data_IF_945663941008
#
_entry.id   IF_945663941008
#
_cell.length_a   1.000
_cell.length_b   1.000
_cell.length_c   1.000
_cell.angle_alpha   90.00
_cell.angle_beta   90.00
_cell.angle_gamma   90.00
#
_symmetry.space_group_name_H-M   'P 1'
#
loop_
_entity.id
_entity.type
_entity.pdbx_description
1 polymer ?
#
# COMPACT_ATOMS: atom_id res chain seq x y z
N UNK A 1 2.85 -13.02 6.80
CA UNK A 1 1.68 -12.03 6.37
C UNK A 1 1.20 -11.06 7.58
N UNK A 2 0.53 -9.97 6.86
CA UNK A 2 0.72 -9.31 8.10
C UNK A 2 -0.56 -8.29 7.79
N UNK A 3 -1.16 -8.87 6.51
CA UNK A 3 -2.88 -8.35 6.20
C UNK A 3 -3.99 -9.55 6.10
N UNK A 4 -4.63 -9.30 6.98
CA UNK A 4 -6.06 -9.96 7.24
C UNK A 4 -6.69 -9.95 6.24
N UNK A 5 -7.66 -11.18 5.71
CA UNK A 5 -8.18 -10.97 4.26
C UNK A 5 -9.89 -10.43 5.11
N UNK A 6 -10.89 -9.49 4.07
CA UNK A 6 -11.72 -9.35 4.87
C UNK A 6 -12.43 -10.41 5.45
N UNK A 7 -13.02 -10.40 7.17
CA UNK A 7 -13.79 -11.02 7.98
C UNK A 7 -12.94 -12.34 8.39
N UNK A 8 -11.87 -12.37 8.18
CA UNK A 8 -10.78 -13.38 8.70
C UNK A 8 -10.17 -12.96 9.99
N UNK A 9 -9.89 -13.53 11.01
CA UNK A 9 -8.44 -13.17 11.88
C UNK A 9 -6.95 -13.50 11.34
N UNK A 10 -6.68 -13.82 10.82
CA UNK A 10 -5.88 -14.52 10.22
C UNK A 10 -5.30 -13.87 9.17
N UNK A 11 -3.76 -13.56 9.49
CA UNK A 11 -2.93 -12.49 8.15
C UNK A 11 -2.19 -13.34 7.48
N UNK A 12 -2.96 -13.31 5.91
CA UNK A 12 -2.57 -13.97 4.80
C UNK A 12 -1.70 -13.21 4.20
N UNK A 13 -1.48 -11.83 3.72
CA UNK A 13 -1.22 -11.07 2.56
C UNK A 13 0.18 -10.66 3.70
N UNK A 14 1.01 -10.35 2.34
CA UNK A 14 1.94 -8.77 2.62
C UNK A 14 0.96 -7.62 2.39
N UNK A 15 1.34 -6.35 2.28
CA UNK A 15 1.03 -5.23 2.33
C UNK A 15 0.82 -5.24 0.35
N UNK A 16 1.28 -5.76 -0.58
CA UNK A 16 0.94 -6.83 -1.75
C UNK A 16 1.22 -5.21 -2.27
N UNK A 17 1.84 -4.42 -2.84
CA UNK A 17 2.03 -3.13 -3.64
C UNK A 17 1.71 -3.11 -5.30
N UNK A 18 0.96 -2.54 -5.65
CA UNK A 18 0.64 -1.85 -7.09
C UNK A 18 1.01 -0.71 -7.43
N UNK A 19 2.20 -1.03 -8.69
CA UNK A 19 2.50 0.51 -9.38
C UNK A 19 2.24 0.47 -10.94
N UNK A 20 2.11 1.54 -11.16
CA UNK A 20 1.72 2.09 -12.83
C UNK A 20 2.12 3.27 -13.13
N UNK A 21 3.17 3.48 -13.42
CA UNK A 21 3.18 4.34 -14.18
C UNK A 21 3.20 4.70 -15.99
N UNK A 22 2.12 6.00 -16.56
CA UNK A 22 2.20 6.03 -17.96
C UNK A 22 2.79 7.21 -18.12
N UNK A 23 3.11 7.89 -19.33
CA UNK A 23 3.89 9.05 -19.58
C UNK A 23 2.56 9.74 -19.91
N UNK A 24 3.06 11.64 -19.66
CA UNK A 24 1.60 12.30 -19.15
C UNK A 24 3.15 13.54 -19.03
N UNK A 25 2.12 14.74 -19.72
CA UNK A 25 2.96 15.96 -18.98
C UNK A 25 1.79 16.83 -18.29
N UNK A 26 2.40 17.48 -16.86
CA UNK A 26 4.19 18.36 -16.78
C UNK A 26 4.72 16.95 -16.07
N UNK A 27 3.97 15.58 -15.74
CA UNK A 27 5.15 14.63 -15.42
C UNK A 27 4.18 13.40 -15.46
N UNK A 28 4.59 11.89 -15.41
CA UNK A 28 4.19 10.32 -15.34
C UNK A 28 2.89 10.86 -14.59
N UNK A 29 1.89 10.12 -15.16
CA UNK A 29 1.07 9.57 -13.98
C UNK A 29 1.64 8.37 -13.20
N UNK A 30 1.47 8.38 -11.94
CA UNK A 30 2.61 7.61 -11.33
C UNK A 30 1.75 7.08 -9.91
N UNK A 31 1.24 6.08 -10.10
CA UNK A 31 0.38 5.77 -8.82
C UNK A 31 1.42 4.41 -8.80
N UNK A 32 1.57 4.54 -6.92
CA UNK A 32 2.07 3.40 -6.05
C UNK A 32 1.66 3.25 -4.76
N UNK A 33 0.78 2.23 -4.33
CA UNK A 33 0.52 2.31 -3.19
C UNK A 33 -0.01 0.87 -3.00
N UNK A 34 0.28 0.62 -1.52
CA UNK A 34 -0.06 -1.15 -1.33
C UNK A 34 -1.82 -1.26 -0.65
N UNK A 35 -2.07 -2.72 -1.13
CA UNK A 35 -3.11 -2.94 -1.04
C UNK A 35 -4.02 -2.89 0.39
N UNK A 36 -2.76 -2.55 1.22
CA UNK A 36 -3.65 -2.70 2.76
C UNK A 36 -4.06 -1.02 3.04
N UNK A 37 -4.47 -1.03 3.72
CA UNK A 37 -5.19 0.33 4.18
C UNK A 37 -4.44 1.47 5.05
N UNK A 38 -2.89 0.60 5.65
CA UNK A 38 -1.88 1.74 5.89
C UNK A 38 -0.48 0.89 5.69
N UNK A 39 0.59 1.68 6.00
CA UNK A 39 1.80 0.32 5.79
C UNK A 39 2.82 0.19 7.16
N UNK A 40 3.17 -0.95 7.03
CA UNK A 40 3.56 -1.15 8.34
C UNK A 40 4.84 0.01 9.09
N UNK A 41 5.40 0.54 8.38
CA UNK A 41 6.15 1.59 8.71
C UNK A 41 5.01 3.02 9.19
N UNK A 42 3.96 3.08 8.58
CA UNK A 42 2.95 4.10 9.08
C UNK A 42 2.51 3.94 10.72
N UNK A 43 2.06 2.13 10.85
CA UNK A 43 2.32 2.47 12.46
C UNK A 43 3.24 2.27 12.89
N UNK A 44 4.61 1.75 13.12
CA UNK A 44 5.49 2.58 13.62
C UNK A 44 5.93 3.71 14.10
N UNK A 45 5.53 4.55 13.27
CA UNK A 45 5.21 6.10 13.52
C UNK A 45 4.46 6.47 14.38
N UNK A 46 3.17 6.19 14.22
CA UNK A 46 1.87 6.17 15.01
C UNK A 46 2.01 5.86 16.76
N UNK A 47 2.81 4.44 16.35
CA UNK A 47 3.63 4.27 17.86
C UNK A 47 4.33 4.74 18.83
N UNK A 48 5.29 5.45 17.90
CA UNK A 48 6.48 6.41 18.41
C UNK A 48 5.69 7.42 18.98
N UNK A 49 4.41 8.49 18.05
CA UNK A 49 4.36 9.34 18.37
C UNK A 49 2.83 9.24 19.62
N UNK A 50 2.82 8.24 19.89
CA UNK A 50 1.23 8.04 20.37
C UNK A 50 -0.03 8.38 19.72
N UNK A 51 0.04 7.89 18.58
CA UNK A 51 -1.48 8.52 17.63
C UNK A 51 -2.11 6.76 17.72
N UNK A 52 -3.25 7.03 17.81
CA UNK A 52 -4.60 6.11 17.56
C UNK A 52 -4.38 5.68 16.04
N UNK A 53 -4.87 4.93 15.58
CA UNK A 53 -5.86 4.18 14.55
C UNK A 53 -6.96 4.87 14.49
N UNK A 54 -7.27 4.83 13.47
CA UNK A 54 -9.26 4.92 12.75
C UNK A 54 -9.60 3.47 13.11
N UNK A 55 -10.68 3.87 12.84
CA UNK A 55 -11.54 2.25 13.45
C UNK A 55 -11.17 1.66 11.46
N UNK A 56 -11.11 -0.13 12.10
CA UNK A 56 -10.91 -0.51 10.45
C UNK A 56 -9.74 -0.57 9.65
N UNK A 57 -8.68 0.14 10.61
CA UNK A 57 -7.69 -0.36 9.78
C UNK A 57 -6.41 -1.49 10.65
N UNK A 58 -6.89 -2.09 11.29
CA UNK A 58 -6.19 -3.06 12.17
C UNK A 58 -7.25 -3.72 13.22
N UNK A 59 -7.46 -4.91 12.95
CA UNK A 59 -8.01 -6.21 13.89
C UNK A 59 -7.18 -6.96 15.09
N UNK A 60 -7.39 -6.61 16.14
CA UNK A 60 -6.71 -7.75 17.15
C UNK A 60 -7.02 -9.13 16.95
N UNK A 61 -6.43 -10.31 17.85
CA UNK A 61 -6.03 -11.71 18.00
C UNK A 61 -7.35 -11.86 17.73
N UNK A 62 -8.87 -11.53 18.42
CA UNK A 62 -10.16 -12.06 18.33
C UNK A 62 -10.68 -11.40 16.77
N UNK A 63 -9.95 -10.64 15.86
CA UNK A 63 -10.59 -10.09 14.68
C UNK A 63 -11.20 -8.86 15.04
N UNK A 64 -11.31 -8.16 16.24
CA UNK A 64 -12.29 -7.43 16.66
C UNK A 64 -11.12 -5.97 16.12
N UNK A 65 -11.48 -4.70 15.64
CA UNK A 65 -11.17 -3.49 15.53
C UNK A 65 -10.30 -2.77 16.49
N UNK A 66 -9.18 -2.82 16.19
CA UNK A 66 -8.23 -2.33 17.65
C UNK A 66 -7.82 -0.62 17.13
N UNK A 67 -7.79 0.00 18.00
CA UNK A 67 -7.43 1.48 17.89
C UNK A 67 -5.47 1.70 17.93
N UNK A 68 -5.26 0.91 19.20
CA UNK A 68 -3.93 0.78 19.32
C UNK A 68 -2.63 0.13 18.46
N UNK A 69 -1.71 1.35 18.06
CA UNK A 69 -0.84 0.67 17.08
C UNK A 69 0.07 -0.53 17.79
N UNK A 70 0.42 0.08 19.06
CA UNK A 70 1.30 -1.12 19.58
C UNK A 70 0.56 -2.89 19.52
N UNK A 71 -0.57 -2.64 19.01
CA UNK A 71 -1.03 -4.24 18.88
C UNK A 71 -0.38 -4.85 18.23
N UNK A 72 -0.45 -4.02 16.66
CA UNK A 72 -0.11 -4.36 15.52
C UNK A 72 1.64 -4.81 15.93
N UNK A 73 2.58 -4.22 16.47
CA UNK A 73 4.06 -4.13 16.72
C UNK A 73 4.36 -5.27 17.69
N UNK A 74 3.75 -5.85 18.48
CA UNK A 74 3.59 -6.90 19.42
C UNK A 74 3.05 -8.37 18.51
N UNK A 75 1.89 -8.24 17.73
CA UNK A 75 2.23 -8.98 16.42
C UNK A 75 2.78 -9.02 15.56
N UNK A 76 3.56 -8.54 15.29
CA UNK A 76 4.65 -8.53 14.39
C UNK A 76 6.00 -9.03 15.06
N UNK A 77 6.30 -8.62 15.88
CA UNK A 77 7.65 -8.82 16.93
C UNK A 77 7.28 -10.39 17.35
N UNK A 78 6.23 -10.75 17.61
CA UNK A 78 6.10 -11.88 18.26
C UNK A 78 6.46 -13.20 16.93
N UNK A 79 6.58 -12.56 16.12
CA UNK A 79 6.54 -13.31 14.14
C UNK A 79 8.38 -13.88 14.01
N UNK A 80 9.21 -12.60 15.14
CA UNK A 80 10.78 -12.69 14.94
C UNK A 80 10.75 -13.90 16.20
N UNK A 81 10.12 -14.27 17.15
CA UNK A 81 10.40 -15.28 18.41
C UNK A 81 10.13 -16.77 18.22
N UNK A 82 11.24 -17.36 18.29
CA UNK A 82 11.42 -18.64 17.90
C UNK A 82 10.23 -19.79 18.34
N UNK A 83 9.36 -19.16 19.13
CA UNK A 83 8.11 -19.82 20.31
C UNK A 83 7.03 -19.40 19.04
N UNK A 84 7.33 -18.35 18.34
CA UNK A 84 5.88 -18.08 17.42
C UNK A 84 5.26 -19.80 16.17
N UNK A 85 4.15 -19.80 16.69
CA UNK A 85 3.38 -21.09 16.09
C UNK A 85 2.61 -20.48 14.97
N UNK A 86 1.79 -21.70 13.94
CA UNK A 86 1.33 -20.66 12.95
C UNK A 86 0.31 -20.20 13.22
N UNK A 87 -0.37 -20.05 14.22
CA UNK A 87 -1.42 -19.45 14.53
C UNK A 87 -1.13 -17.83 14.91
N UNK A 88 -0.62 -16.76 14.53
CA UNK A 88 -0.41 -15.84 14.75
C UNK A 88 -1.73 -14.90 14.21
N UNK A 89 -2.65 -14.45 15.00
CA UNK A 89 -3.86 -13.57 14.55
C UNK A 89 -4.03 -12.21 14.99
N UNK A 90 -4.96 -11.54 14.10
CA UNK A 90 -4.89 -9.69 13.87
C UNK A 90 -3.88 -9.15 13.15
N UNK A 91 -4.21 -8.52 12.72
CA UNK A 91 -3.05 -7.53 11.51
C UNK A 91 -3.75 -6.22 10.72
N UNK A 92 -3.02 -5.73 10.17
CA UNK A 92 -3.72 -4.49 9.54
C UNK A 92 -4.94 -4.81 8.43
N UNK A 93 -5.55 -4.18 7.95
CA UNK A 93 -6.74 -4.44 7.04
C UNK A 93 -6.57 -4.24 5.89
N UNK A 94 -7.06 -4.92 4.78
CA UNK A 94 -7.07 -4.31 3.34
C UNK A 94 -7.78 -3.29 3.01
N UNK A 95 -7.40 -2.17 1.77
CA UNK A 95 -7.59 -0.95 1.73
C UNK A 95 -9.33 -1.03 1.48
N UNK A 96 -9.73 -0.12 2.13
CA UNK A 96 -11.68 0.03 2.48
C UNK A 96 -11.51 -0.56 3.67
N UNK A 97 -10.55 -0.85 4.47
CA UNK A 97 -10.75 -1.34 5.68
C UNK A 97 -11.33 -2.54 6.43
N UNK A 98 -12.03 -2.26 7.46
CA UNK A 98 -12.89 -3.86 8.01
C UNK A 98 -14.35 -3.47 7.26
N UNK A 99 -14.30 -4.87 6.90
CA UNK A 99 -15.92 -5.65 6.51
C UNK A 99 -16.30 -5.10 4.85
N UNK A 100 -17.13 -4.69 4.42
CA UNK A 100 -17.45 -4.66 3.29
C UNK A 100 -17.97 -2.66 3.22
N UNK A 101 -18.44 -2.16 4.22
CA UNK A 101 -18.78 -1.16 4.37
C UNK A 101 -18.16 0.35 3.45
N UNK A 102 -17.06 0.22 3.74
CA UNK A 102 -15.82 1.13 3.05
C UNK A 102 -15.44 0.03 1.40
N UNK A 103 -15.60 -0.85 1.26
CA UNK A 103 -14.70 -1.47 0.27
C UNK A 103 -13.80 -2.42 0.79
N UNK A 104 -13.69 -3.03 2.51
CA UNK A 104 -12.48 -3.47 1.94
C UNK A 104 -12.19 -4.95 1.35
N UNK A 105 -13.42 -5.75 1.15
CA UNK A 105 -13.27 -6.32 0.19
C UNK A 105 -12.92 -6.41 -0.95
N UNK A 106 -12.97 -5.07 -1.73
CA UNK A 106 -12.05 -4.77 -2.85
C UNK A 106 -10.59 -4.61 -2.95
N UNK A 107 -10.06 -4.50 -1.76
CA UNK A 107 -8.80 -3.93 -1.01
C UNK A 107 -8.04 -5.58 -1.08
N UNK A 108 -9.49 -6.30 -0.67
CA UNK A 108 -8.81 -7.99 -0.31
C UNK A 108 -8.37 -8.35 -1.61
N UNK A 109 -9.74 -8.34 -2.78
CA UNK A 109 -9.90 -8.46 -4.08
C UNK A 109 -7.93 -8.27 -4.60
N UNK A 110 -7.94 -6.69 -4.30
CA UNK A 110 -6.73 -6.13 -4.97
C UNK A 110 -5.57 -7.18 -4.96
N UNK A 111 -5.16 -7.45 -3.30
CA UNK A 111 -3.92 -7.84 -2.18
C UNK A 111 -4.20 -9.40 -3.26
N UNK A 112 -5.30 -9.98 -3.46
CA UNK A 112 -5.63 -11.80 -3.69
C UNK A 112 -4.84 -11.23 -5.19
N UNK A 113 -5.53 -10.82 -6.22
CA UNK A 113 -4.83 -10.53 -7.57
C UNK A 113 -3.36 -10.30 -7.47
N UNK A 114 -2.80 -9.36 -6.80
CA UNK A 114 -1.04 -9.12 -6.55
C UNK A 114 -0.46 -10.95 -6.40
N UNK A 115 -1.18 -11.53 -5.47
CA UNK A 115 -0.62 -12.84 -5.07
C UNK A 115 -0.98 -13.80 -6.07
N UNK A 116 -1.76 -13.93 -6.69
CA UNK A 116 -2.01 -14.28 -8.21
C UNK A 116 -1.05 -14.14 -8.89
N UNK A 117 -0.66 -12.97 -9.48
CA UNK A 117 -0.18 -12.71 -10.57
C UNK A 117 1.52 -12.69 -10.13
N UNK A 118 1.99 -12.24 -8.91
CA UNK A 118 3.50 -12.71 -8.65
C UNK A 118 3.81 -13.98 -8.23
N UNK A 119 2.98 -14.75 -7.42
CA UNK A 119 3.30 -15.76 -6.81
C UNK A 119 2.55 -17.24 -7.51
N UNK A 120 1.28 -17.12 -7.81
CA UNK A 120 0.68 -18.34 -8.44
C UNK A 120 1.30 -18.72 -9.54
N UNK A 121 1.10 -17.45 -10.72
CA UNK A 121 1.69 -17.74 -11.82
C UNK A 121 3.05 -18.14 -12.19
N UNK A 122 4.26 -17.64 -11.26
CA UNK A 122 5.40 -18.20 -10.83
C UNK A 122 6.08 -19.35 -10.37
N UNK A 123 4.57 -20.27 -10.23
CA UNK A 123 4.75 -21.64 -8.93
C UNK A 123 5.70 -21.18 -7.32
N UNK A 124 5.78 -19.38 -7.13
CA UNK A 124 6.53 -19.39 -5.74
C UNK A 124 5.67 -19.48 -4.66
N UNK A 125 6.20 -18.74 -3.77
CA UNK A 125 5.32 -19.22 -1.96
C UNK A 125 4.49 -17.79 -2.30
N UNK A 126 3.25 -18.53 -1.76
CA UNK A 126 1.83 -17.39 -1.58
C UNK A 126 1.76 -17.47 -0.08
N UNK A 127 1.07 -16.26 0.32
CA UNK A 127 0.62 -16.06 1.75
C UNK A 127 1.67 -16.47 2.94
N UNK A 128 1.66 -17.40 3.87
CA UNK A 128 2.25 -17.84 4.37
C UNK A 128 3.89 -18.26 4.29
N UNK A 129 3.78 -19.53 3.19
CA UNK A 129 5.00 -19.70 2.35
C UNK A 129 6.20 -19.14 2.58
N UNK A 130 5.52 -17.24 2.21
CA UNK A 130 6.57 -16.27 1.97
C UNK A 130 7.16 -15.67 3.51
N UNK A 131 8.34 -17.14 4.06
CA UNK A 131 8.32 -16.68 5.11
C UNK A 131 10.01 -16.28 4.79
N UNK A 132 10.33 -14.57 5.11
CA UNK A 132 11.43 -14.51 5.35
C UNK A 132 12.35 -15.00 6.45
N UNK A 133 13.58 -15.98 6.23
CA UNK A 133 14.12 -16.12 6.87
C UNK A 133 15.44 -15.69 6.47
N UNK A 134 16.38 -15.82 7.52
CA UNK A 134 18.28 -15.30 7.35
C UNK A 134 18.59 -15.61 5.92
N UNK A 135 18.30 -16.77 5.44
CA UNK A 135 18.80 -16.96 4.36
C UNK A 135 18.03 -17.68 3.02
N UNK A 136 16.59 -17.21 3.00
CA UNK A 136 15.49 -17.32 1.87
C UNK A 136 14.29 -16.99 2.38
N UNK A 137 15.04 -15.20 1.37
CA UNK A 137 13.27 -14.65 0.84
C UNK A 137 12.82 -14.85 -0.36
N UNK A 138 11.71 -15.74 -0.07
CA UNK A 138 10.45 -16.37 -1.33
C UNK A 138 9.43 -15.09 -1.69
N UNK A 139 10.12 -13.84 -1.87
CA UNK A 139 9.38 -12.70 -2.63
C UNK A 139 9.29 -13.15 -4.30
N UNK A 140 7.68 -12.78 -4.51
CA UNK A 140 7.70 -12.96 -6.01
C UNK A 140 7.48 -11.45 -6.36
N UNK A 141 7.82 -11.53 -7.80
CA UNK A 141 6.95 -10.05 -8.26
C UNK A 141 6.60 -10.45 -10.01
N UNK A 142 5.82 -9.51 -10.07
CA UNK A 142 5.33 -9.70 -11.62
C UNK A 142 5.50 -8.29 -12.71
N UNK A 143 5.99 -8.55 -13.26
CA UNK A 143 6.54 -7.04 -14.27
C UNK A 143 5.22 -7.26 -15.66
N UNK A 144 4.84 -5.95 -16.13
CA UNK A 144 4.58 -5.79 -17.32
C UNK A 144 4.37 -4.88 -17.65
N UNK A 145 4.73 -4.28 -18.96
CA UNK A 145 4.73 -3.36 -19.97
C UNK A 145 4.07 -3.35 -21.08
N UNK A 146 3.64 -2.28 -21.33
CA UNK A 146 2.04 -2.47 -22.23
C UNK A 146 3.23 -1.17 -23.81
N UNK A 147 3.30 -1.73 -24.87
CA UNK A 147 3.20 -0.54 -26.09
C UNK A 147 1.85 0.03 -26.51
N UNK A 148 1.56 1.30 -25.85
CA UNK A 148 0.29 1.81 -26.07
C UNK A 148 0.33 2.05 -27.58
N UNK A 149 1.66 2.15 -28.16
CA UNK A 149 1.06 2.17 -29.79
C UNK A 149 0.84 1.26 -30.78
N UNK A 150 0.15 0.53 -29.62
CA UNK A 150 -1.22 -0.99 -30.19
C UNK A 150 -2.65 0.19 -30.07
N UNK A 151 -3.01 0.77 -29.67
CA UNK A 151 -3.83 1.73 -29.39
C UNK A 151 -4.15 2.69 -29.56
N UNK A 152 -3.29 3.37 -31.11
CA UNK A 152 -2.80 4.39 -31.75
C UNK A 152 -1.75 5.08 -31.47
N UNK A 153 -2.27 6.34 -32.01
CA UNK A 153 -0.80 7.19 -32.45
C UNK A 153 -0.38 7.45 -30.81
N UNK A 154 1.06 7.46 -30.67
CA UNK A 154 1.24 7.51 -29.32
C UNK A 154 1.30 9.52 -28.67
N UNK A 155 1.82 10.13 -29.94
CA UNK A 155 1.29 11.33 -28.99
C UNK A 155 0.21 12.10 -28.75
N UNK A 156 -0.66 11.82 -29.81
CA UNK A 156 -2.06 11.50 -29.70
C UNK A 156 -2.63 11.39 -28.12
N UNK A 157 -2.28 10.05 -27.62
CA UNK A 157 -2.58 9.14 -26.67
C UNK A 157 -2.33 9.82 -25.38
N UNK A 158 -0.80 10.28 -25.63
CA UNK A 158 -0.05 11.02 -24.65
C UNK A 158 -1.12 12.60 -24.54
N UNK A 159 -1.02 13.32 -25.42
CA UNK A 159 -1.84 14.34 -25.37
C UNK A 159 -3.41 14.53 -24.49
N UNK A 160 -3.89 13.75 -25.11
CA UNK A 160 -5.21 13.06 -24.42
C UNK A 160 -4.72 12.63 -23.01
N UNK A 161 -4.24 12.27 -22.46
CA UNK A 161 -4.08 11.88 -20.97
C UNK A 161 -3.61 12.94 -20.30
N UNK A 162 -3.06 13.45 -20.83
CA UNK A 162 -2.53 15.12 -20.24
C UNK A 162 -3.14 15.57 -19.85
N UNK A 163 -3.98 16.55 -21.09
CA UNK A 163 -5.58 16.75 -20.88
C UNK A 163 -6.45 16.21 -19.41
N UNK A 164 -6.79 15.30 -20.04
CA UNK A 164 -7.62 14.30 -18.72
C UNK A 164 -6.96 14.61 -17.22
N UNK A 165 -5.89 14.32 -17.18
CA UNK A 165 -4.84 14.58 -15.93
C UNK A 165 -5.19 16.17 -15.73
N UNK A 166 -4.83 17.37 -16.45
CA UNK A 166 -4.78 18.32 -15.82
C UNK A 166 -6.72 18.55 -15.70
N UNK A 167 -7.55 18.17 -15.99
CA UNK A 167 -9.23 18.18 -15.87
C UNK A 167 -9.15 18.22 -14.61
N UNK A 168 -8.66 16.74 -14.22
CA UNK A 168 -8.87 16.50 -12.38
C UNK A 168 -8.14 17.76 -11.91
N UNK A 169 -6.65 18.06 -12.18
CA UNK A 169 -6.12 19.16 -11.38
C UNK A 169 -7.46 20.15 -11.29
N UNK A 170 -7.47 20.55 -12.42
CA UNK A 170 -8.84 21.89 -12.51
C UNK A 170 -10.06 21.71 -11.87
N UNK A 171 -10.28 20.72 -11.24
CA UNK A 171 -12.07 20.12 -10.55
C UNK A 171 -11.65 21.47 -9.17
N UNK A 172 -12.47 21.29 -8.78
CA UNK A 172 -12.85 22.54 -7.79
C UNK A 172 -12.26 22.02 -6.51
N UNK A 173 -11.41 22.51 -5.63
CA UNK A 173 -11.02 22.28 -4.23
C UNK A 173 -12.06 21.30 -2.99
N UNK A 174 -12.00 20.57 -2.71
CA UNK A 174 -13.12 20.53 -1.04
C UNK A 174 -12.69 21.88 -0.38
N UNK A 175 -13.94 22.28 0.74
CA UNK A 175 -13.77 23.25 1.61
C UNK A 175 -12.11 23.44 2.40
N UNK A 176 -10.91 24.21 3.02
CA UNK A 176 -10.19 23.60 3.38
C UNK A 176 -8.74 23.22 3.10
N UNK A 177 -9.13 22.68 1.89
CA UNK A 177 -7.90 21.95 0.46
C UNK A 177 -7.79 23.23 -0.48
N UNK A 178 -6.54 22.69 -0.86
CA UNK A 178 -6.10 24.07 -1.59
C UNK A 178 -5.50 23.79 -2.72
N UNK A 179 -6.07 22.50 -3.47
CA UNK A 179 -6.07 21.89 -5.03
C UNK A 179 -6.58 20.43 -4.76
N UNK A 180 -6.85 20.06 -5.85
CA UNK A 180 -6.80 18.43 -6.66
C UNK A 180 -5.66 17.59 -6.62
N UNK A 181 -5.50 16.56 -6.15
CA UNK A 181 -3.71 15.91 -6.75
C UNK A 181 -4.16 14.85 -7.71
N UNK A 182 -3.50 14.86 -8.87
CA UNK A 182 -3.41 13.57 -9.29
C UNK A 182 -2.10 12.29 -8.94
N UNK A 183 -2.33 11.23 -8.82
CA UNK A 183 -1.20 10.71 -8.56
C UNK A 183 0.40 10.51 -9.13
N UNK A 184 1.54 11.10 -8.79
CA UNK A 184 2.54 11.69 -8.83
C UNK A 184 2.81 13.23 -8.80
N UNK A 185 2.02 14.17 -8.30
CA UNK A 185 2.11 15.19 -8.06
C UNK A 185 2.93 15.22 -6.75
N UNK A 186 2.27 14.52 -5.75
CA UNK A 186 3.02 15.12 -4.54
C UNK A 186 4.65 14.41 -3.99
N UNK A 187 4.87 13.44 -5.52
CA UNK A 187 6.24 13.30 -5.56
C UNK A 187 6.45 14.40 -6.15
N UNK A 188 6.49 14.57 -7.47
CA UNK A 188 7.08 15.41 -8.42
C UNK A 188 7.08 17.08 -7.03
N UNK A 189 6.34 17.62 -6.21
CA UNK A 189 6.36 18.82 -5.38
C UNK A 189 7.65 18.27 -4.35
N UNK A 190 7.35 17.31 -3.57
CA UNK A 190 8.78 16.89 -2.79
C UNK A 190 9.93 16.63 -3.31
N UNK A 191 10.31 16.05 -4.59
CA UNK A 191 11.13 16.21 -5.08
C UNK A 191 11.77 17.27 -5.11
N UNK A 192 11.09 18.16 -5.76
CA UNK A 192 11.47 19.71 -5.59
C UNK A 192 11.56 20.80 -4.66
N UNK A 193 11.04 20.22 -3.14
CA UNK A 193 11.49 20.42 -1.89
C UNK A 193 13.00 20.22 -1.94
N UNK A 194 12.55 18.72 -1.36
CA UNK A 194 13.92 17.84 -1.28
C UNK A 194 15.25 18.30 -1.89
N UNK A 195 15.09 18.24 -3.30
CA UNK A 195 16.60 19.06 -4.40
C UNK A 195 16.91 20.26 -3.73
N UNK A 196 16.14 21.52 -3.22
CA UNK A 196 15.89 22.64 -2.75
C UNK A 196 16.70 22.55 -1.46
N UNK A 197 16.14 21.95 -0.32
CA UNK A 197 16.38 22.08 1.05
C UNK A 197 16.85 20.52 1.95
N UNK A 198 17.10 19.49 1.13
CA UNK A 198 17.57 18.44 1.86
C UNK A 198 16.43 17.65 2.62
N UNK A 199 16.74 16.46 3.27
CA UNK A 199 15.74 15.44 3.31
C UNK A 199 16.05 16.03 4.99
N UNK A 200 15.01 16.29 5.66
CA UNK A 200 14.79 16.43 7.16
C UNK A 200 14.38 15.09 7.91
N UNK A 201 15.34 14.53 8.84
CA UNK A 201 15.59 13.42 9.75
C UNK A 201 14.56 13.73 10.73
N UNK A 202 14.13 13.01 11.10
CA UNK A 202 13.55 13.23 12.65
C UNK A 202 14.51 12.32 13.47
N UNK A 203 14.49 13.61 14.98
CA UNK A 203 15.31 13.30 15.85
C UNK A 203 15.09 12.08 16.40
N UNK A 204 14.24 11.31 16.47
CA UNK A 204 13.99 10.59 17.35
C UNK A 204 14.25 9.27 16.27
N UNK A 205 15.24 9.43 14.93
CA UNK A 205 15.47 8.38 14.27
C UNK A 205 16.83 8.26 14.28
N UNK A 206 17.20 9.12 15.41
CA UNK A 206 19.36 9.65 15.07
C UNK A 206 19.10 9.26 16.68
#
# INVERSE_FOLDING_TARGET
ALVVPTYAREPMFGTNPIAVTIPADPHPFHMDFATSVMTCGKMEVYAKIGHELQPGMLVDETGTTCLDPNVFLRIRDNKSNPAYTEKTRGGIMPMGGEGMLFGGHKGYGLALLVDIMCAVMSHGAVSKGVRVTKDKEKCCHFFAAIDYSLFGDQEETNRRLSEYLQSMRDAEPAEGQSRVYVHGDKEADAEKDVLAHGVGINPATY
#
